data_IF_660314548422
#
_entry.id   IF_660314548422
#
_cell.length_a   1.000
_cell.length_b   1.000
_cell.length_c   1.000
_cell.angle_alpha   90.00
_cell.angle_beta   90.00
_cell.angle_gamma   90.00
#
_symmetry.space_group_name_H-M   'P 1'
#
loop_
_entity.id
_entity.type
_entity.pdbx_description
1 polymer ?
#
# COMPACT_ATOMS: atom_id res chain seq x y z
N UNK A 1 24.18 -0.60 9.28
CA UNK A 1 23.68 0.30 8.06
C UNK A 1 22.19 0.95 8.67
N UNK A 2 22.17 2.42 8.73
CA UNK A 2 21.24 2.98 8.63
C UNK A 2 20.32 3.23 7.47
N UNK A 3 18.86 3.18 7.45
CA UNK A 3 18.04 3.74 6.80
C UNK A 3 17.18 4.73 7.10
N UNK A 4 16.98 5.72 6.07
CA UNK A 4 15.51 6.94 6.42
C UNK A 4 14.99 6.42 5.23
N UNK A 5 13.84 6.49 6.08
CA UNK A 5 12.29 5.87 5.16
C UNK A 5 12.07 7.51 5.18
N UNK A 6 11.49 8.07 3.76
CA UNK A 6 10.99 9.44 3.46
C UNK A 6 9.44 9.50 3.25
N UNK A 7 8.61 9.86 3.91
CA UNK A 7 7.01 9.68 3.57
C UNK A 7 6.79 10.89 2.32
N UNK A 8 5.52 10.56 2.24
CA UNK A 8 5.16 11.98 1.63
C UNK A 8 4.91 12.81 2.73
N UNK A 9 5.00 14.60 2.47
CA UNK A 9 4.51 15.29 3.58
C UNK A 9 3.24 15.37 4.10
N UNK A 10 2.09 14.86 3.10
CA UNK A 10 0.83 14.54 3.65
C UNK A 10 0.50 13.62 4.09
N UNK A 11 1.30 12.16 4.21
CA UNK A 11 1.29 11.21 4.86
C UNK A 11 1.18 11.68 6.37
N UNK A 12 0.02 11.07 6.95
CA UNK A 12 0.09 10.60 8.83
C UNK A 12 0.48 9.53 8.95
N UNK A 13 2.26 9.51 10.15
CA UNK A 13 2.23 8.45 10.77
C UNK A 13 1.87 7.93 11.96
N UNK A 14 0.38 7.90 11.78
CA UNK A 14 0.04 7.57 13.50
C UNK A 14 -1.29 6.39 13.07
N UNK A 15 -1.65 6.04 14.25
CA UNK A 15 -2.62 4.94 14.41
C UNK A 15 -3.84 5.56 14.47
N UNK A 16 -4.02 6.63 14.72
CA UNK A 16 -5.25 7.24 14.49
C UNK A 16 -6.10 7.61 13.02
N UNK A 17 -5.40 8.32 12.26
CA UNK A 17 -5.78 8.40 10.96
C UNK A 17 -4.87 8.07 9.90
N UNK A 18 -4.07 6.54 9.72
CA UNK A 18 -3.35 6.24 8.85
C UNK A 18 -3.12 6.14 7.50
N UNK A 19 -3.12 6.70 6.71
CA UNK A 19 -2.54 6.32 5.13
C UNK A 19 -2.25 4.86 4.80
N UNK A 20 -2.62 4.20 3.27
CA UNK A 20 -2.18 3.41 3.41
C UNK A 20 -0.45 3.24 3.14
N UNK A 21 0.35 3.94 3.21
CA UNK A 21 2.09 4.44 2.75
C UNK A 21 2.19 4.09 4.33
N UNK A 22 1.82 4.67 5.47
CA UNK A 22 2.16 4.84 6.80
C UNK A 22 1.81 3.48 7.39
N UNK A 23 0.90 2.75 7.41
CA UNK A 23 0.12 1.42 7.84
C UNK A 23 1.24 0.47 6.72
N UNK A 24 1.79 0.60 5.79
CA UNK A 24 2.71 -0.49 5.00
C UNK A 24 4.01 -0.46 5.76
N UNK A 25 4.78 1.22 6.01
CA UNK A 25 5.82 0.89 6.38
C UNK A 25 6.23 1.10 7.53
N UNK A 26 4.91 1.39 8.61
CA UNK A 26 5.05 0.51 10.02
C UNK A 26 5.02 -0.94 10.24
N UNK A 27 3.88 -1.40 9.77
CA UNK A 27 4.06 -3.08 9.51
C UNK A 27 5.55 -3.80 9.09
N UNK A 28 5.69 -3.43 8.17
CA UNK A 28 7.33 -3.65 7.78
C UNK A 28 8.17 -3.41 8.26
N UNK A 29 7.92 -2.29 8.89
CA UNK A 29 9.40 -1.34 9.46
C UNK A 29 9.56 -2.34 10.89
N UNK A 30 8.13 -2.47 11.45
CA UNK A 30 8.20 -3.24 13.19
C UNK A 30 9.06 -4.70 13.14
N UNK A 31 8.75 -5.71 12.28
CA UNK A 31 9.58 -6.74 12.31
C UNK A 31 10.73 -7.00 11.50
N UNK A 32 11.29 -5.95 10.78
CA UNK A 32 12.71 -5.79 9.99
C UNK A 32 13.55 -6.74 10.90
N UNK A 33 14.62 -6.99 10.29
CA UNK A 33 15.78 -6.81 11.22
C UNK A 33 16.17 -5.68 11.33
N UNK A 34 16.17 -4.92 10.48
CA UNK A 34 17.05 -3.29 10.04
C UNK A 34 16.12 -2.37 11.26
N UNK A 35 14.86 -2.83 11.79
CA UNK A 35 13.93 -1.80 13.05
C UNK A 35 14.60 -0.88 13.92
N UNK A 36 15.61 -1.58 14.35
CA UNK A 36 16.77 -0.44 15.11
C UNK A 36 17.56 0.24 13.94
N UNK A 37 17.65 0.23 13.20
CA UNK A 37 17.82 1.34 12.12
C UNK A 37 17.52 2.00 11.42
N UNK A 38 16.44 1.64 11.13
CA UNK A 38 15.27 2.67 10.40
C UNK A 38 14.65 3.71 11.43
N UNK A 39 15.03 5.17 10.32
CA UNK A 39 14.30 6.05 10.94
C UNK A 39 12.94 6.66 9.84
N UNK A 40 12.07 6.67 10.45
CA UNK A 40 10.99 6.88 9.24
C UNK A 40 10.99 8.62 9.54
N UNK A 41 11.00 9.87 8.60
CA UNK A 41 10.64 11.16 8.48
C UNK A 41 9.35 11.32 7.55
N UNK A 42 8.36 12.13 8.50
CA UNK A 42 7.30 12.52 7.68
C UNK A 42 6.77 14.31 8.65
N UNK A 43 5.64 14.21 8.01
CA UNK A 43 5.08 15.46 8.79
C UNK A 43 3.59 14.95 9.24
N UNK A 44 3.50 14.60 10.69
CA UNK A 44 2.08 14.38 11.50
C UNK A 44 1.97 14.98 12.12
N UNK A 45 0.42 15.79 12.30
CA UNK A 45 0.20 16.75 13.41
C UNK A 45 -0.51 16.07 14.82
N UNK A 46 -0.81 14.39 14.04
CA UNK A 46 -1.43 13.66 15.27
C UNK A 46 -0.35 13.39 16.71
N UNK A 47 -0.64 13.49 17.77
CA UNK A 47 -0.17 12.87 18.84
C UNK A 47 0.27 11.81 19.00
N UNK A 48 -0.25 11.24 19.22
CA UNK A 48 0.05 9.12 18.99
C UNK A 48 1.05 8.77 17.38
N UNK A 49 1.64 8.77 17.39
CA UNK A 49 2.53 8.19 16.55
C UNK A 49 2.59 6.54 16.41
N UNK A 50 2.89 5.63 15.34
CA UNK A 50 3.80 4.61 15.37
C UNK A 50 4.86 4.46 16.50
N UNK A 51 4.94 2.94 16.83
CA UNK A 51 5.98 2.56 17.39
C UNK A 51 7.35 2.44 16.55
N UNK A 52 7.56 3.09 15.81
CA UNK A 52 9.09 3.46 15.21
C UNK A 52 9.87 4.51 15.42
N UNK A 53 11.22 4.76 15.17
CA UNK A 53 11.73 5.77 15.83
C UNK A 53 11.59 6.46 14.07
N UNK A 54 11.15 7.54 14.97
CA UNK A 54 9.98 8.72 13.78
C UNK A 54 10.62 10.29 14.30
N UNK A 55 10.85 11.15 12.99
CA UNK A 55 11.57 12.41 13.25
C UNK A 55 10.54 13.09 12.62
N UNK A 56 9.98 14.69 13.32
CA UNK A 56 8.79 14.77 12.67
C UNK A 56 9.69 16.24 11.58
N UNK A 57 9.04 16.30 10.50
CA UNK A 57 9.63 17.70 9.32
C UNK A 57 8.57 18.65 9.65
N UNK A 58 8.87 19.64 10.86
CA UNK A 58 8.05 20.86 11.11
C UNK A 58 8.24 21.73 9.66
N UNK A 59 7.00 21.85 8.53
CA UNK A 59 7.16 23.11 7.94
C UNK A 59 6.74 24.20 8.49
N UNK A 60 7.33 25.56 8.24
CA UNK A 60 7.19 26.64 8.53
C UNK A 60 6.07 26.93 7.21
N UNK A 61 5.18 28.00 7.38
CA UNK A 61 4.27 29.05 6.41
C UNK A 61 4.70 29.37 5.99
N UNK A 62 5.70 29.27 4.96
CA UNK A 62 5.97 30.48 3.71
C UNK A 62 5.39 29.93 2.49
N UNK A 63 3.99 30.98 2.53
CA UNK A 63 3.11 31.13 1.18
C UNK A 63 3.73 31.15 -0.46
N UNK A 64 5.41 31.92 -0.18
CA UNK A 64 6.30 32.17 -1.74
C UNK A 64 6.67 30.39 -1.95
N UNK A 65 7.56 29.55 -1.12
CA UNK A 65 7.78 28.53 -0.59
C UNK A 65 7.13 27.50 -1.29
N UNK A 66 7.78 26.59 -2.55
CA UNK A 66 7.10 25.48 -2.54
C UNK A 66 7.52 24.17 -1.29
N UNK A 67 6.07 23.82 -0.64
CA UNK A 67 6.18 22.86 0.55
C UNK A 67 7.04 21.90 0.19
N UNK A 68 6.90 21.41 -0.87
CA UNK A 68 7.97 20.11 -1.52
C UNK A 68 9.16 20.49 -1.25
N UNK A 69 9.67 21.37 -1.90
CA UNK A 69 11.25 22.07 -1.55
C UNK A 69 11.48 21.93 -0.68
N UNK A 70 10.87 22.59 0.47
CA UNK A 70 10.91 22.79 1.80
C UNK A 70 11.09 21.85 2.64
N UNK A 71 10.63 20.78 2.59
CA UNK A 71 10.39 19.75 2.97
C UNK A 71 11.89 18.67 2.62
N UNK A 72 11.23 18.44 1.75
CA UNK A 72 13.05 17.93 1.45
C UNK A 72 14.25 18.76 1.13
N UNK A 73 14.21 20.09 1.58
CA UNK A 73 15.41 20.38 2.28
C UNK A 73 16.10 20.44 3.83
N UNK A 74 14.17 20.43 4.76
CA UNK A 74 14.34 20.07 6.18
C UNK A 74 14.52 18.48 6.33
N UNK A 75 14.75 17.89 5.14
CA UNK A 75 15.09 16.52 5.17
C UNK A 75 16.55 16.47 5.38
N UNK A 76 17.18 17.18 3.97
CA UNK A 76 18.56 17.15 3.88
C UNK A 76 18.68 17.37 4.92
N UNK A 77 18.85 18.51 5.85
CA UNK A 77 19.38 19.12 6.95
C UNK A 77 19.26 18.49 8.13
N UNK A 78 18.42 17.46 8.52
CA UNK A 78 18.01 17.07 9.52
C UNK A 78 18.61 15.30 9.41
N UNK A 79 18.56 14.63 8.43
CA UNK A 79 19.36 13.14 8.15
C UNK A 79 21.02 13.65 8.07
N UNK A 80 21.46 14.79 8.32
CA UNK A 80 23.16 14.81 8.44
C UNK A 80 23.25 14.29 9.90
N UNK A 81 22.64 14.47 10.93
CA UNK A 81 22.23 13.66 12.17
C UNK A 81 22.57 12.33 12.39
N UNK A 82 22.65 11.91 11.17
CA UNK A 82 21.92 10.54 11.21
C UNK A 82 22.95 8.96 10.28
N UNK A 83 24.09 9.88 9.89
CA UNK A 83 24.83 8.97 8.35
C UNK A 83 23.96 8.04 7.99
N UNK A 84 23.10 8.34 7.07
CA UNK A 84 22.43 6.89 6.61
C UNK A 84 23.02 6.27 5.21
N UNK A 85 22.66 4.79 5.08
CA UNK A 85 23.51 4.60 3.57
C UNK A 85 22.62 4.76 2.33
N UNK A 86 21.03 4.69 3.38
CA UNK A 86 20.20 3.99 2.25
C UNK A 86 19.01 4.82 2.59
N UNK A 87 18.28 5.64 1.66
CA UNK A 87 17.34 6.68 2.03
C UNK A 87 16.13 5.79 0.51
N UNK A 88 14.98 5.31 1.46
CA UNK A 88 13.93 4.59 0.69
C UNK A 88 12.81 6.20 0.55
N UNK A 89 12.35 6.77 -0.81
CA UNK A 89 11.18 7.66 -1.02
C UNK A 89 10.10 7.07 -1.30
N UNK A 90 9.05 6.92 -0.06
CA UNK A 90 7.74 6.25 -0.68
C UNK A 90 6.77 7.31 -1.66
N UNK A 91 6.29 7.19 -2.51
CA UNK A 91 5.29 7.65 -3.17
C UNK A 91 5.53 9.62 -3.51
N UNK A 92 6.23 9.48 -3.92
CA UNK A 92 6.88 10.89 -3.67
C UNK A 92 8.31 11.09 -5.21
N UNK A 93 8.18 10.45 -7.01
CA UNK A 93 9.24 10.46 -7.24
C UNK A 93 9.61 12.09 -7.90
N UNK A 94 9.05 12.85 -7.56
CA UNK A 94 9.62 14.44 -7.79
C UNK A 94 10.82 14.98 -6.63
N UNK A 95 10.69 14.27 -5.87
CA UNK A 95 11.74 14.52 -4.43
C UNK A 95 13.60 13.92 -5.26
N UNK A 96 13.40 13.31 -6.08
CA UNK A 96 14.57 12.06 -5.60
C UNK A 96 15.41 13.35 -6.52
N UNK A 97 14.89 14.28 -7.70
CA UNK A 97 15.62 15.10 -8.47
C UNK A 97 16.64 15.76 -7.06
N UNK A 98 16.14 16.31 -6.50
CA UNK A 98 16.45 17.06 -5.11
C UNK A 98 17.77 16.51 -4.26
N UNK A 99 17.25 15.36 -3.95
CA UNK A 99 17.91 13.91 -2.97
C UNK A 99 19.21 13.94 -4.01
N UNK A 100 19.15 13.15 -5.06
CA UNK A 100 20.20 13.10 -6.15
C UNK A 100 21.56 14.56 -5.89
N UNK A 101 21.03 15.71 -6.35
CA UNK A 101 21.37 16.55 -6.63
C UNK A 101 22.39 17.14 -5.22
N UNK A 102 21.54 16.82 -3.74
CA UNK A 102 22.00 17.60 -2.47
C UNK A 102 23.09 16.27 -2.21
N UNK A 103 22.70 14.66 -2.09
CA UNK A 103 22.93 13.69 -1.77
C UNK A 103 23.50 12.97 -2.78
N UNK A 104 24.59 12.75 -3.42
CA UNK A 104 25.22 12.35 -4.98
C UNK A 104 25.55 11.13 -3.96
N UNK A 105 26.51 10.91 -2.97
CA UNK A 105 26.59 9.93 -2.10
C UNK A 105 26.03 8.47 -1.78
N UNK A 106 24.74 9.39 -1.21
CA UNK A 106 23.30 8.13 -1.18
C UNK A 106 22.95 7.55 -1.98
N UNK A 107 22.21 6.15 -1.72
CA UNK A 107 21.87 5.28 -2.40
C UNK A 107 20.17 5.55 -2.21
N UNK A 108 19.31 5.75 -3.46
CA UNK A 108 18.04 6.30 -3.51
C UNK A 108 17.23 5.32 -3.99
N UNK A 109 16.10 4.85 -2.92
CA UNK A 109 15.16 3.85 -3.64
C UNK A 109 14.00 4.27 -3.41
N UNK A 110 12.69 4.85 -4.59
CA UNK A 110 11.65 4.55 -4.65
C UNK A 110 10.78 3.99 -4.54
N UNK A 111 9.70 4.30 -3.92
CA UNK A 111 8.60 3.17 -3.59
C UNK A 111 7.47 3.65 -4.24
N UNK A 112 6.23 3.41 -5.29
CA UNK A 112 4.98 3.47 -5.80
C UNK A 112 4.36 2.94 -4.90
N UNK A 113 3.22 3.38 -4.50
CA UNK A 113 1.93 2.98 -4.12
C UNK A 113 0.81 3.63 -4.58
N UNK A 114 1.20 4.29 -5.38
CA UNK A 114 -0.13 5.02 -6.73
C UNK A 114 0.43 4.62 -7.81
N UNK A 115 -0.59 4.81 -9.02
CA UNK A 115 0.01 4.74 -10.54
C UNK A 115 1.04 5.57 -10.78
N UNK A 116 1.98 4.97 -11.41
CA UNK A 116 2.93 5.94 -11.69
C UNK A 116 2.93 7.22 -12.62
N UNK A 117 2.10 7.12 -13.49
CA UNK A 117 1.52 7.84 -14.59
C UNK A 117 0.69 9.26 -13.91
N UNK A 118 -0.06 8.85 -12.77
CA UNK A 118 -0.52 10.18 -12.15
C UNK A 118 0.45 10.96 -11.12
N UNK A 119 1.21 10.46 -10.95
CA UNK A 119 2.32 11.28 -9.76
C UNK A 119 3.28 12.56 -11.03
N UNK A 120 3.42 13.22 -10.23
CA UNK A 120 5.00 14.87 -10.35
C UNK A 120 6.11 13.86 -10.01
N UNK A 121 7.22 14.32 -11.42
CA UNK A 121 8.11 13.81 -11.72
C UNK A 121 8.09 12.11 -12.00
N UNK A 122 6.78 11.71 -12.79
CA UNK A 122 7.32 10.16 -13.22
C UNK A 122 6.38 10.12 -14.45
N UNK A 123 4.98 11.15 -14.80
CA UNK A 123 4.09 11.27 -15.72
C UNK A 123 4.54 11.06 -17.12
N UNK A 124 5.71 11.80 -17.74
CA UNK A 124 6.72 11.80 -18.75
C UNK A 124 7.46 10.67 -19.06
N UNK A 125 7.50 10.24 -20.17
CA UNK A 125 8.80 9.30 -20.17
C UNK A 125 10.54 9.25 -20.00
N UNK A 126 10.29 11.14 -20.25
CA UNK A 126 11.67 11.90 -19.97
C UNK A 126 11.71 11.89 -18.51
N UNK A 127 10.57 11.94 -17.42
CA UNK A 127 11.11 11.87 -16.08
C UNK A 127 11.14 10.31 -15.69
N UNK A 128 10.66 9.41 -16.37
CA UNK A 128 10.96 7.84 -15.42
C UNK A 128 12.08 7.37 -16.21
N UNK A 129 13.00 8.00 -17.71
CA UNK A 129 14.12 7.59 -17.61
C UNK A 129 15.14 8.02 -16.57
N UNK A 130 14.72 9.13 -16.18
CA UNK A 130 15.73 10.18 -15.32
C UNK A 130 15.76 9.47 -14.14
N UNK A 131 14.12 9.06 -13.52
CA UNK A 131 14.60 8.09 -12.37
C UNK A 131 15.21 6.90 -12.54
N UNK A 132 15.04 6.31 -13.39
CA UNK A 132 16.14 4.53 -13.84
C UNK A 132 17.38 5.08 -13.73
N UNK A 133 17.84 6.32 -13.80
CA UNK A 133 19.51 6.59 -13.97
C UNK A 133 19.51 7.12 -12.66
N UNK A 134 18.86 7.63 -11.81
CA UNK A 134 18.84 8.10 -10.31
C UNK A 134 18.61 7.24 -9.22
N UNK A 135 17.43 6.24 -9.22
CA UNK A 135 17.40 5.31 -8.59
C UNK A 135 18.25 4.13 -8.34
N UNK A 136 18.49 3.61 -7.15
CA UNK A 136 18.96 1.97 -6.58
C UNK A 136 18.27 1.01 -7.39
N UNK A 137 16.74 1.36 -6.44
CA UNK A 137 15.87 0.58 -7.08
C UNK A 137 14.55 1.56 -7.24
N UNK A 138 13.62 0.80 -7.94
CA UNK A 138 12.31 1.29 -7.95
C UNK A 138 11.13 0.22 -8.04
N UNK A 139 10.60 0.47 -6.61
CA UNK A 139 9.85 -0.17 -6.39
C UNK A 139 8.36 -0.04 -6.29
N UNK A 140 7.91 -1.55 -6.42
CA UNK A 140 5.99 -0.94 -7.02
C UNK A 140 5.35 -1.68 -5.90
N UNK A 141 4.08 -1.54 -5.46
CA UNK A 141 2.93 -2.45 -5.00
C UNK A 141 1.91 -3.16 -6.03
N UNK A 142 2.42 -3.23 -7.13
CA UNK A 142 2.01 -4.15 -8.10
C UNK A 142 2.44 -4.51 -9.20
N UNK A 143 1.74 -6.00 -10.10
CA UNK A 143 2.46 -5.64 -11.34
C UNK A 143 1.93 -5.24 -12.31
N UNK A 144 0.77 -4.25 -12.07
CA UNK A 144 0.53 -3.28 -12.81
C UNK A 144 1.20 -1.92 -12.59
N UNK A 145 0.80 -1.22 -11.47
CA UNK A 145 1.64 -0.50 -11.28
C UNK A 145 3.35 -0.38 -11.42
N UNK A 146 4.28 -2.01 -11.58
CA UNK A 146 5.49 -1.77 -12.84
C UNK A 146 5.16 -1.64 -14.16
N UNK A 147 3.93 -2.12 -14.99
CA UNK A 147 3.70 -1.92 -15.81
C UNK A 147 3.08 -0.59 -17.00
N UNK A 148 2.34 0.23 -15.91
CA UNK A 148 1.62 1.55 -15.91
C UNK A 148 3.25 2.43 -16.18
N UNK A 149 4.21 1.88 -15.23
CA UNK A 149 5.67 2.86 -15.30
C UNK A 149 6.23 2.68 -16.82
N UNK A 150 6.26 1.26 -16.71
CA UNK A 150 6.87 0.84 -18.27
C UNK A 150 6.42 1.46 -19.67
N UNK A 151 5.16 1.99 -19.49
CA UNK A 151 4.41 2.61 -20.65
C UNK A 151 5.32 3.61 -21.75
N UNK A 152 5.29 3.31 -22.74
CA UNK A 152 6.09 3.92 -23.53
C UNK A 152 7.48 4.17 -23.37
N UNK A 153 7.75 3.49 -22.47
CA UNK A 153 9.78 3.43 -22.02
C UNK A 153 10.12 1.88 -23.18
N UNK A 154 10.95 2.37 -23.65
CA UNK A 154 11.71 1.06 -24.49
C UNK A 154 12.09 -0.12 -23.53
N UNK A 155 12.13 -1.11 -24.90
CA UNK A 155 12.11 -2.71 -24.63
C UNK A 155 13.17 -3.25 -23.29
N UNK A 156 14.34 -2.70 -23.61
CA UNK A 156 15.58 -2.81 -22.64
C UNK A 156 15.13 -2.42 -21.33
N UNK A 157 14.04 -1.82 -20.87
CA UNK A 157 13.80 -1.38 -19.19
C UNK A 157 12.77 -2.44 -19.04
N UNK A 158 12.19 -3.31 -19.43
CA UNK A 158 11.26 -4.69 -18.85
C UNK A 158 11.65 -5.03 -17.85
N UNK A 159 12.93 -5.80 -18.62
CA UNK A 159 13.95 -6.37 -17.71
C UNK A 159 15.06 -6.02 -16.85
N UNK A 160 14.57 -4.66 -16.52
CA UNK A 160 15.85 -4.04 -15.63
C UNK A 160 15.93 -4.40 -14.12
N UNK A 161 16.72 -5.05 -13.96
CA UNK A 161 16.80 -5.19 -12.77
C UNK A 161 16.83 -4.16 -11.22
N UNK A 162 16.72 -3.03 -11.48
CA UNK A 162 16.15 -2.08 -10.69
C UNK A 162 14.73 -1.71 -10.76
N UNK A 163 13.96 -2.54 -11.51
CA UNK A 163 12.68 -2.69 -11.46
C UNK A 163 12.19 -4.09 -10.65
N UNK A 164 11.52 -3.92 -9.02
CA UNK A 164 11.06 -4.55 -8.56
C UNK A 164 9.61 -4.49 -8.21
N UNK A 165 8.62 -5.60 -7.56
CA UNK A 165 7.56 -5.74 -7.45
C UNK A 165 7.79 -6.14 -5.77
N UNK A 166 7.32 -5.21 -4.54
CA UNK A 166 6.88 -5.71 -3.50
C UNK A 166 5.56 -5.11 -3.11
N UNK A 167 4.51 -6.65 -2.70
CA UNK A 167 3.20 -6.51 -2.52
C UNK A 167 3.24 -5.71 -0.82
N UNK A 168 1.80 -5.33 -1.02
CA UNK A 168 1.40 -4.57 1.03
C UNK A 168 1.21 -5.83 0.95
N UNK A 169 1.22 -5.83 2.63
CA UNK A 169 0.85 -6.88 3.56
C UNK A 169 -0.16 -6.76 4.05
N UNK A 170 -0.65 -8.26 4.38
CA UNK A 170 -1.86 -7.67 5.92
C UNK A 170 -1.47 -8.97 7.40
N UNK A 171 -2.39 -8.78 8.12
CA UNK A 171 -1.33 -10.19 9.07
C UNK A 171 -2.68 -10.94 9.14
N UNK A 172 -2.55 -12.03 8.71
CA UNK A 172 -3.48 -13.20 8.49
C UNK A 172 -3.67 -14.07 10.05
N UNK A 173 -5.54 -14.24 10.02
CA UNK A 173 -5.92 -14.43 11.00
C UNK A 173 -5.34 -16.40 11.02
N UNK A 174 -6.10 -16.46 12.25
CA UNK A 174 -5.84 -18.16 12.23
C UNK A 174 -7.56 -18.64 11.52
N UNK A 175 -7.32 -19.92 10.90
CA UNK A 175 -8.75 -20.68 10.47
C UNK A 175 -9.55 -20.86 11.65
N UNK A 176 -9.77 -20.73 12.83
CA UNK A 176 -10.64 -20.72 13.79
C UNK A 176 -11.92 -19.35 13.54
N UNK A 177 -11.45 -18.31 12.96
CA UNK A 177 -11.62 -16.89 12.57
C UNK A 177 -13.20 -17.88 11.89
N UNK A 178 -13.05 -18.43 11.06
CA UNK A 178 -14.25 -19.42 10.30
C UNK A 178 -15.18 -19.29 10.70
N UNK A 179 -15.37 -19.79 11.73
CA UNK A 179 -16.22 -20.34 13.06
C UNK A 179 -17.42 -19.07 13.42
N UNK A 180 -16.65 -17.77 13.86
CA UNK A 180 -17.36 -16.50 13.94
C UNK A 180 -17.84 -16.17 12.84
N UNK A 181 -17.69 -16.05 11.74
CA UNK A 181 -18.49 -15.66 10.27
C UNK A 181 -19.81 -15.40 10.36
N UNK A 182 -20.45 -13.74 10.43
CA UNK A 182 -22.29 -13.49 10.99
C UNK A 182 -22.18 -13.70 9.02
N UNK A 183 -23.60 -13.56 8.80
CA UNK A 183 -24.16 -13.18 7.65
C UNK A 183 -23.97 -11.02 7.45
N UNK A 184 -22.77 -11.18 7.18
CA UNK A 184 -22.14 -9.60 7.12
C UNK A 184 -21.91 -9.71 5.71
N UNK A 185 -22.67 -8.32 4.97
CA UNK A 185 -21.91 -7.90 3.90
C UNK A 185 -20.78 -6.67 3.75
N UNK A 186 -20.10 -6.69 3.93
CA UNK A 186 -18.99 -5.44 4.10
C UNK A 186 -18.47 -4.51 2.80
N UNK A 187 -18.58 -3.19 2.27
CA UNK A 187 -18.25 -2.52 2.01
C UNK A 187 -17.21 -1.43 3.06
N UNK A 188 -15.54 -1.12 2.76
CA UNK A 188 -14.77 -0.65 3.72
C UNK A 188 -13.90 0.53 2.30
N UNK A 189 -14.14 1.86 2.19
CA UNK A 189 -13.30 2.95 1.77
C UNK A 189 -14.07 4.00 1.32
N UNK A 190 -13.32 4.89 0.62
CA UNK A 190 -14.15 6.23 0.38
C UNK A 190 -15.67 6.16 -0.38
N UNK A 191 -16.92 6.67 0.24
CA UNK A 191 -17.92 6.34 -0.48
C UNK A 191 -18.74 7.20 -1.70
N UNK A 192 -17.39 7.39 -2.33
CA UNK A 192 -18.07 7.55 -3.49
C UNK A 192 -18.04 6.72 -5.10
N UNK A 193 -18.02 7.48 -6.31
CA UNK A 193 -18.48 6.78 -7.25
C UNK A 193 -16.95 5.70 -7.51
N UNK A 194 -15.87 6.53 -7.55
CA UNK A 194 -14.64 6.29 -8.25
C UNK A 194 -14.51 4.74 -7.36
N UNK A 195 -15.26 4.70 -6.14
CA UNK A 195 -15.11 2.95 -5.28
C UNK A 195 -15.80 1.98 -5.52
N UNK A 196 -17.19 2.83 -6.48
CA UNK A 196 -17.83 1.77 -6.79
C UNK A 196 -19.41 2.03 -5.57
N UNK A 197 -19.27 2.94 -4.47
CA UNK A 197 -20.19 3.41 -3.77
C UNK A 197 -21.41 3.08 -4.23
N UNK A 198 -21.92 3.88 -5.35
CA UNK A 198 -23.17 3.92 -5.59
C UNK A 198 -24.27 2.63 -6.03
N UNK A 199 -23.03 1.77 -6.79
CA UNK A 199 -23.61 0.77 -6.83
C UNK A 199 -24.14 0.09 -6.12
N UNK A 200 -22.54 0.41 -5.09
CA UNK A 200 -23.04 -1.13 -4.03
C UNK A 200 -24.19 -0.71 -3.04
N UNK A 201 -24.73 0.32 -2.79
CA UNK A 201 -25.54 0.79 -2.03
C UNK A 201 -27.01 0.57 -2.81
N UNK A 202 -26.86 0.87 -4.04
CA UNK A 202 -28.10 -0.11 -4.76
C UNK A 202 -28.53 -1.59 -5.01
N UNK A 203 -27.29 -1.93 -4.76
CA UNK A 203 -27.41 -3.46 -5.03
C UNK A 203 -27.62 -4.34 -3.53
N UNK A 204 -27.11 -2.90 -2.18
CA UNK A 204 -27.61 -3.82 -1.03
C UNK A 204 -28.72 -3.84 -0.91
N UNK A 205 -29.43 -3.12 -0.71
CA UNK A 205 -31.04 -2.39 -0.71
C UNK A 205 -31.52 -3.87 -1.32
N UNK A 206 -31.80 -4.18 -2.72
CA UNK A 206 -32.15 -4.85 -3.10
C UNK A 206 -31.89 -6.12 -2.22
N UNK A 207 -30.71 -6.75 -1.71
CA UNK A 207 -30.26 -7.58 -1.28
C UNK A 207 -30.89 -7.85 0.17
N UNK A 208 -30.45 -6.54 0.76
CA UNK A 208 -31.22 -7.56 2.25
C UNK A 208 -32.61 -7.09 2.34
N UNK A 209 -33.29 -6.60 1.26
CA UNK A 209 -35.25 -7.13 1.03
C UNK A 209 -35.37 -8.58 1.23
N UNK A 210 -34.70 -9.00 -0.20
CA UNK A 210 -34.72 -10.83 -0.27
C UNK A 210 -34.41 -11.41 0.88
N UNK A 211 -32.82 -11.08 1.44
CA UNK A 211 -32.45 -11.22 2.76
C UNK A 211 -32.34 -11.04 3.46
N UNK A 212 -33.46 -10.94 4.52
CA UNK A 212 -33.57 -10.40 6.15
C UNK A 212 -32.68 -10.44 7.30
N UNK A 213 -31.90 -11.50 6.94
CA UNK A 213 -31.25 -12.46 7.86
C UNK A 213 -29.70 -11.79 7.51
N UNK A 214 -29.41 -11.14 6.50
CA UNK A 214 -28.43 -10.30 6.63
C UNK A 214 -28.29 -9.18 6.70
N UNK A 215 -27.13 -8.65 7.04
CA UNK A 215 -26.87 -7.31 7.21
C UNK A 215 -25.65 -6.27 6.72
N UNK A 216 -25.63 -5.43 5.85
CA UNK A 216 -24.82 -5.17 5.17
C UNK A 216 -23.78 -3.65 6.72
N UNK A 217 -22.15 -4.01 6.54
CA UNK A 217 -21.74 -3.27 7.14
C UNK A 217 -20.85 -2.13 6.02
N UNK A 218 -20.78 -1.07 6.70
CA UNK A 218 -20.14 0.15 5.33
C UNK A 218 -19.10 0.75 6.45
N UNK A 219 -18.31 0.86 5.73
CA UNK A 219 -17.13 1.63 6.57
C UNK A 219 -15.78 2.68 5.71
N UNK A 220 -16.43 3.77 6.08
CA UNK A 220 -15.64 5.04 5.46
C UNK A 220 -16.68 6.38 5.18
N UNK A 221 -16.11 7.10 5.18
CA UNK A 221 -16.84 8.75 4.47
C UNK A 221 -16.39 8.93 2.91
N UNK A 222 -17.06 10.27 3.20
CA UNK A 222 -16.93 10.93 1.68
C UNK A 222 -18.01 12.67 1.91
N UNK A 223 -16.87 13.73 1.87
CA UNK A 223 -17.89 14.91 2.17
C UNK A 223 -17.87 15.20 0.80
N UNK A 224 -17.45 14.61 -0.66
CA UNK A 224 -17.78 15.53 -1.71
C UNK A 224 -19.20 15.11 -2.06
N UNK A 225 -19.08 13.73 -2.11
CA UNK A 225 -19.90 12.84 -2.68
C UNK A 225 -21.61 12.53 -1.84
N UNK A 226 -22.54 12.72 -1.82
CA UNK A 226 -23.84 12.91 -1.05
C UNK A 226 -24.46 10.91 -2.06
N UNK A 227 -23.49 10.18 -1.17
CA UNK A 227 -24.49 8.39 -1.75
C UNK A 227 -25.38 7.96 -1.13
N UNK A 228 -26.62 8.07 -0.77
CA UNK A 228 -27.63 7.60 0.30
C UNK A 228 -27.97 6.19 0.45
N UNK A 229 -27.78 5.42 1.36
CA UNK A 229 -28.01 4.17 1.58
C UNK A 229 -29.06 4.23 3.41
N UNK A 230 -30.41 4.25 3.03
CA UNK A 230 -31.20 3.57 3.74
C UNK A 230 -31.61 2.36 3.71
N UNK A 231 -31.38 1.41 4.64
CA UNK A 231 -32.41 -0.07 4.97
C UNK A 231 -32.04 0.01 6.60
N UNK A 232 -32.81 -0.58 6.84
CA UNK A 232 -33.05 -1.16 8.43
C UNK A 232 -32.13 -2.47 8.52
N UNK A 233 -31.26 -3.04 8.07
CA UNK A 233 -30.10 -4.19 8.38
C UNK A 233 -28.83 -3.40 7.61
N UNK A 234 -29.00 -2.17 7.38
CA UNK A 234 -27.35 -1.51 6.93
C UNK A 234 -26.84 -0.33 8.42
N UNK A 235 -25.63 -1.10 8.61
CA UNK A 235 -25.05 -0.05 9.03
C UNK A 235 -24.31 0.53 9.06
N UNK A 236 -24.56 1.95 8.83
CA UNK A 236 -23.35 2.94 8.16
C UNK A 236 -22.58 3.58 9.20
N UNK A 237 -20.92 2.99 9.35
CA UNK A 237 -20.15 3.25 10.62
C UNK A 237 -19.44 4.15 10.80
N UNK A 238 -19.43 5.12 9.64
CA UNK A 238 -18.62 6.15 8.90
C UNK A 238 -17.05 5.62 9.43
N UNK A 239 -15.93 6.51 9.51
CA UNK A 239 -14.87 6.35 9.69
C UNK A 239 -14.54 5.66 10.76
N UNK A 240 -13.87 4.76 10.53
CA UNK A 240 -13.52 3.52 11.87
C UNK A 240 -12.03 3.53 11.63
N UNK A 241 -10.73 3.20 12.57
CA UNK A 241 -9.96 3.40 12.68
C UNK A 241 -9.08 1.91 12.29
N UNK A 242 -8.27 1.53 11.72
CA UNK A 242 -7.51 0.50 11.20
C UNK A 242 -8.10 -0.88 12.26
N UNK A 243 -8.02 -1.17 12.94
CA UNK A 243 -8.12 -2.34 14.23
C UNK A 243 -9.53 -2.41 14.24
N UNK A 244 -10.38 -1.37 13.78
CA UNK A 244 -11.94 -1.62 14.24
C UNK A 244 -12.65 -2.24 12.84
N UNK A 245 -11.41 -1.55 11.82
CA UNK A 245 -11.86 -2.57 10.16
C UNK A 245 -11.46 -3.78 10.68
N UNK A 246 -10.48 -4.18 10.96
CA UNK A 246 -9.76 -5.64 10.79
C UNK A 246 -10.92 -6.87 11.58
N UNK A 247 -11.45 -6.18 12.93
CA UNK A 247 -12.04 -6.49 14.25
C UNK A 247 -13.62 -7.14 12.70
N UNK A 248 -14.27 -5.60 12.21
CA UNK A 248 -15.18 -6.44 11.56
C UNK A 248 -15.15 -7.12 10.73
N UNK A 249 -13.55 -7.37 9.54
CA UNK A 249 -13.77 -8.06 8.72
C UNK A 249 -13.64 -9.74 9.16
N UNK A 250 -13.35 -9.61 10.28
CA UNK A 250 -12.40 -10.99 11.13
C UNK A 250 -14.43 -11.77 11.50
N UNK A 251 -15.80 -10.80 11.29
CA UNK A 251 -16.80 -11.58 11.47
C UNK A 251 -17.56 -11.27 10.23
N UNK A 252 -17.32 -10.91 9.22
CA UNK A 252 -17.57 -10.42 7.83
C UNK A 252 -17.71 -11.72 6.71
N UNK A 253 -18.88 -12.24 6.12
CA UNK A 253 -18.94 -13.56 5.39
C UNK A 253 -18.50 -13.16 3.95
N UNK A 254 -18.54 -12.31 3.49
CA UNK A 254 -18.79 -11.33 2.32
C UNK A 254 -18.22 -9.89 2.16
N UNK A 255 -17.09 -9.99 1.62
CA UNK A 255 -16.61 -8.51 1.34
C UNK A 255 -17.01 -7.79 0.12
N UNK A 256 -16.91 -6.76 -0.12
CA UNK A 256 -16.62 -6.03 -1.27
C UNK A 256 -16.55 -5.11 -1.92
N UNK A 257 -15.26 -4.93 -2.44
CA UNK A 257 -14.83 -3.72 -3.49
C UNK A 257 -14.90 -3.47 -5.13
N UNK A 258 -15.56 -2.75 -4.94
CA UNK A 258 -16.65 -2.74 -6.70
C UNK A 258 -16.17 -1.52 -7.24
N UNK A 259 -14.86 -1.27 -6.73
CA UNK A 259 -14.03 0.08 -7.84
C UNK A 259 -14.24 0.08 -9.14
N UNK A 260 -14.71 1.26 -9.55
CA UNK A 260 -14.23 2.11 -10.89
C UNK A 260 -12.74 2.49 -10.98
N UNK A 261 -12.26 2.75 -10.09
CA UNK A 261 -10.54 3.20 -10.01
C UNK A 261 -10.12 1.86 -10.88
N UNK A 262 -9.04 2.61 -11.39
CA UNK A 262 -7.66 1.20 -11.39
C UNK A 262 -7.12 1.27 -9.99
N UNK A 263 -7.22 0.38 -9.07
CA UNK A 263 -6.44 0.46 -7.99
C UNK A 263 -4.90 0.27 -8.31
N UNK A 264 -4.33 0.84 -7.53
CA UNK A 264 -2.54 0.35 -7.91
C UNK A 264 -2.26 -0.64 -6.96
N UNK A 265 -3.09 -1.07 -6.42
CA UNK A 265 -3.14 -2.47 -5.53
C UNK A 265 -4.20 -2.91 -4.95
N UNK A 266 -4.59 -2.43 -3.80
CA UNK A 266 -6.30 -2.11 -2.96
C UNK A 266 -5.77 -3.49 -1.44
N UNK A 267 -5.40 -2.69 -0.60
CA UNK A 267 -5.17 -2.95 0.95
C UNK A 267 -6.38 -3.63 1.11
N UNK A 268 -7.76 -2.96 1.09
CA UNK A 268 -8.83 -3.14 1.71
C UNK A 268 -9.34 -5.09 1.20
N UNK A 269 -8.55 -5.40 -0.22
CA UNK A 269 -9.30 -6.67 -0.36
C UNK A 269 -8.44 -7.56 0.28
N UNK A 270 -6.88 -7.23 0.43
CA UNK A 270 -5.79 -7.70 0.60
C UNK A 270 -6.56 -8.28 2.06
N UNK A 271 -7.03 -7.42 3.00
CA UNK A 271 -7.35 -7.58 4.51
C UNK A 271 -8.53 -8.36 4.65
N UNK A 272 -9.59 -8.36 4.29
CA UNK A 272 -10.78 -9.21 3.99
C UNK A 272 -10.04 -10.47 3.54
N UNK A 273 -9.58 -11.02 2.55
CA UNK A 273 -8.77 -11.91 2.32
C UNK A 273 -8.17 -12.50 3.34
N UNK A 274 -6.92 -11.73 4.14
CA UNK A 274 -6.18 -12.44 5.32
C UNK A 274 -7.23 -12.30 6.42
N UNK A 275 -8.42 -11.95 6.17
CA UNK A 275 -9.37 -12.47 7.41
C UNK A 275 -10.55 -13.32 7.34
N UNK A 276 -10.51 -14.28 5.89
CA UNK A 276 -10.72 -14.77 5.26
C UNK A 276 -12.74 -14.52 5.21
N UNK A 277 -12.62 -13.87 4.55
CA UNK A 277 -13.96 -13.17 4.02
C UNK A 277 -14.08 -13.80 2.42
N UNK A 278 -15.35 -14.03 2.21
CA UNK A 278 -15.46 -14.74 0.60
C UNK A 278 -15.08 -13.45 0.01
N UNK A 279 -14.39 -12.87 -1.01
CA UNK A 279 -14.06 -11.31 -1.77
C UNK A 279 -14.51 -11.28 -2.83
N UNK A 280 -15.74 -10.61 -3.40
CA UNK A 280 -15.87 -9.87 -4.51
C UNK A 280 -15.33 -8.98 -5.35
N UNK A 281 -14.26 -8.68 -6.12
CA UNK A 281 -13.44 -7.67 -6.66
C UNK A 281 -14.13 -7.05 -7.79
N UNK A 282 -13.96 -6.08 -8.78
CA UNK A 282 -13.46 -5.80 -9.94
C UNK A 282 -12.26 -6.02 -10.47
N UNK A 283 -12.17 -6.41 -11.61
CA UNK A 283 -11.06 -6.25 -11.87
C UNK A 283 -10.75 -4.72 -12.42
N UNK A 284 -10.12 -4.41 -11.47
CA UNK A 284 -9.79 -3.10 -12.13
C UNK A 284 -7.74 -2.99 -11.21
N UNK A 285 -7.46 -2.44 -12.20
CA UNK A 285 -5.83 -2.09 -11.93
C UNK A 285 -5.30 -3.44 -11.32
N UNK A 286 -4.53 -3.58 -9.84
CA UNK A 286 -3.77 -4.19 -9.33
C UNK A 286 -4.50 -5.06 -8.47
N UNK A 287 -6.09 -4.66 -7.87
CA UNK A 287 -7.02 -5.81 -7.12
C UNK A 287 -6.86 -7.07 -7.39
N UNK A 288 -6.78 -7.76 -8.78
CA UNK A 288 -6.62 -9.27 -8.97
C UNK A 288 -5.20 -9.44 -8.09
N UNK A 289 -3.93 -8.68 -8.08
CA UNK A 289 -3.06 -8.82 -7.79
C UNK A 289 -3.24 -8.98 -6.11
N UNK A 290 -4.12 -8.77 -5.18
CA UNK A 290 -4.17 -8.74 -3.65
C UNK A 290 -4.66 -10.03 -3.03
N UNK A 291 -5.35 -10.80 -3.47
CA UNK A 291 -5.92 -11.97 -3.56
C UNK A 291 -5.47 -13.01 -4.72
N UNK A 292 -5.49 -14.06 -3.77
CA UNK A 292 -5.48 -15.91 -5.13
C UNK A 292 -6.82 -16.56 -4.83
N UNK A 293 -8.54 -16.06 -4.62
CA UNK A 293 -9.54 -16.46 -4.62
C UNK A 293 -10.21 -15.21 -4.10
N UNK A 294 -11.07 -15.06 -4.96
CA UNK A 294 -12.18 -14.33 -5.35
C UNK A 294 -13.09 -14.43 -6.62
N UNK A 295 -13.98 -14.00 -6.25
CA UNK A 295 -15.77 -13.78 -7.37
C UNK A 295 -14.70 -12.18 -7.96
N UNK A 296 -14.61 -12.61 -9.26
CA UNK A 296 -14.27 -11.29 -9.93
C UNK A 296 -15.14 -10.66 -11.02
N UNK A 297 -15.54 -9.35 -10.77
CA UNK A 297 -16.57 -9.30 -11.68
C UNK A 297 -16.06 -8.41 -12.81
N UNK A 298 -15.41 -8.37 -14.10
CA UNK A 298 -15.68 -7.93 -15.23
C UNK A 298 -15.86 -6.83 -15.74
N UNK A 299 -17.26 -6.63 -15.83
CA UNK A 299 -18.16 -5.36 -15.54
C UNK A 299 -19.05 -5.43 -14.51
N UNK A 300 -18.81 -3.99 -14.02
CA UNK A 300 -19.28 -3.85 -13.09
C UNK A 300 -20.42 -3.22 -13.43
N UNK A 301 -21.62 -3.71 -12.80
CA UNK A 301 -23.03 -2.67 -13.02
C UNK A 301 -23.93 -3.32 -11.85
N UNK A 302 -25.18 -3.13 -11.73
CA UNK A 302 -25.88 -3.40 -10.52
C UNK A 302 -26.49 -4.96 -10.39
N UNK A 303 -26.58 -5.18 -11.72
CA UNK A 303 -26.90 -6.65 -11.90
C UNK A 303 -25.84 -7.85 -11.53
N UNK A 304 -24.80 -7.26 -12.19
CA UNK A 304 -23.24 -8.28 -11.79
C UNK A 304 -23.55 -8.72 -10.61
N UNK A 305 -23.09 -7.30 -9.60
CA UNK A 305 -22.75 -6.75 -8.69
C UNK A 305 -24.16 -7.79 -7.49
N UNK A 306 -25.11 -7.99 -7.81
CA UNK A 306 -26.32 -8.70 -6.93
C UNK A 306 -25.88 -10.40 -7.75
N UNK A 307 -25.86 -9.93 -8.67
CA UNK A 307 -25.94 -11.50 -8.85
C UNK A 307 -24.48 -12.46 -8.41
N UNK A 308 -23.62 -11.86 -8.13
CA UNK A 308 -22.45 -12.48 -7.29
C UNK A 308 -22.65 -12.63 -5.43
N UNK A 309 -23.29 -11.52 -5.38
CA UNK A 309 -23.73 -11.60 -4.09
C UNK A 309 -24.64 -12.46 -3.43
N UNK A 310 -25.78 -12.25 -4.74
CA UNK A 310 -27.37 -13.51 -4.35
C UNK A 310 -25.93 -14.81 -4.14
N UNK A 311 -24.91 -15.29 -5.03
CA UNK A 311 -24.39 -16.45 -5.41
C UNK A 311 -23.71 -17.02 -4.16
N UNK A 312 -23.36 -16.17 -3.72
CA UNK A 312 -22.77 -16.62 -1.89
C UNK A 312 -23.43 -16.72 -1.18
N UNK A 313 -24.46 -16.00 -0.94
CA UNK A 313 -25.44 -16.30 0.31
C UNK A 313 -26.42 -17.28 -0.52
N UNK A 314 -26.73 -17.57 -1.31
CA UNK A 314 -27.56 -19.12 -1.51
C UNK A 314 -26.77 -20.28 -1.28
N UNK A 315 -25.26 -20.52 -2.05
CA UNK A 315 -24.31 -20.84 -2.05
C UNK A 315 -23.26 -20.97 -1.07
N UNK A 316 -23.85 -21.82 -0.06
CA UNK A 316 -23.19 -21.48 1.46
C UNK A 316 -21.71 -22.40 1.13
N UNK A 317 -22.05 -23.83 0.77
CA UNK A 317 -20.59 -24.55 0.67
C UNK A 317 -19.44 -23.54 -0.57
N UNK A 318 -20.09 -22.89 -1.43
CA UNK A 318 -19.16 -22.22 -2.48
C UNK A 318 -18.42 -21.08 -1.43
N UNK A 319 -19.25 -20.42 -0.79
CA UNK A 319 -18.77 -19.21 0.24
C UNK A 319 -17.89 -19.64 1.24
N UNK A 320 -18.21 -20.68 2.08
CA UNK A 320 -17.15 -21.29 3.01
C UNK A 320 -15.85 -22.03 2.26
N UNK A 321 -16.11 -22.23 1.41
CA UNK A 321 -14.83 -22.82 0.18
C UNK A 321 -13.89 -21.38 -0.29
N UNK A 322 -14.38 -20.57 -0.62
CA UNK A 322 -13.84 -19.27 -0.84
C UNK A 322 -13.17 -18.85 0.53
N UNK A 323 -13.95 -18.47 1.51
CA UNK A 323 -13.16 -18.17 2.96
C UNK A 323 -12.49 -19.00 3.45
N UNK A 324 -12.41 -20.55 3.23
CA UNK A 324 -11.45 -21.13 3.87
C UNK A 324 -10.08 -20.64 2.87
N UNK A 325 -10.44 -21.13 1.90
CA UNK A 325 -8.75 -20.92 0.77
C UNK A 325 -8.28 -19.18 0.56
N UNK A 326 -9.31 -18.05 0.88
CA UNK A 326 -8.62 -16.68 1.30
C UNK A 326 -7.92 -16.64 2.56
N UNK A 327 -7.97 -17.56 3.66
CA UNK A 327 -6.84 -17.72 4.63
C UNK A 327 -5.78 -18.50 4.20
N UNK A 328 -6.13 -19.67 3.69
CA UNK A 328 -5.19 -21.20 3.88
C UNK A 328 -4.26 -20.69 2.46
N UNK A 329 -4.66 -19.62 1.28
CA UNK A 329 -3.78 -19.82 0.02
C UNK A 329 -3.02 -18.29 0.47
N UNK A 330 -3.04 -17.59 1.57
CA UNK A 330 -2.89 -16.06 1.81
C UNK A 330 -1.54 -16.00 2.18
N UNK A 331 -0.58 -15.69 1.49
CA UNK A 331 0.92 -15.64 1.33
C UNK A 331 1.34 -14.02 1.57
N UNK A 332 0.72 -13.30 1.68
CA UNK A 332 1.27 -11.86 1.58
C UNK A 332 1.33 -11.35 2.75
N UNK A 333 1.79 -11.76 4.14
CA UNK A 333 1.76 -11.85 5.33
C UNK A 333 2.94 -10.80 5.67
N UNK A 334 2.88 -9.77 7.07
CA UNK A 334 3.90 -9.13 7.36
C UNK A 334 5.09 -9.78 6.98
N UNK A 335 5.34 -11.09 7.29
CA UNK A 335 7.07 -11.42 7.69
C UNK A 335 7.45 -11.69 6.20
N UNK A 336 6.36 -12.00 5.51
CA UNK A 336 6.85 -12.43 4.04
C UNK A 336 7.21 -10.97 2.96
N UNK A 337 6.38 -10.36 3.18
CA UNK A 337 7.04 -9.29 2.30
C UNK A 337 7.75 -8.63 3.14
N UNK A 338 8.00 -8.30 4.32
CA UNK A 338 9.19 -7.82 5.06
C UNK A 338 10.61 -8.41 4.73
N UNK A 339 10.69 -9.84 4.93
CA UNK A 339 11.93 -10.45 4.72
C UNK A 339 12.22 -10.39 3.06
N UNK A 340 11.31 -9.98 1.78
CA UNK A 340 11.69 -9.71 0.45
C UNK A 340 12.52 -8.34 0.80
N UNK A 341 12.20 -7.01 1.16
CA UNK A 341 12.52 -5.99 1.85
C UNK A 341 13.97 -6.11 2.44
N UNK A 342 13.84 -6.72 3.31
CA UNK A 342 15.28 -7.28 3.84
C UNK A 342 16.11 -7.53 3.28
N UNK A 343 15.72 -8.76 2.73
CA UNK A 343 16.83 -9.31 1.15
C UNK A 343 17.40 -8.38 0.35
N UNK A 344 16.54 -7.34 -0.07
CA UNK A 344 16.58 -6.31 -1.06
C UNK A 344 17.56 -5.39 -0.10
N UNK A 345 17.74 -5.26 1.16
CA UNK A 345 18.41 -4.19 1.76
C UNK A 345 19.62 -4.76 2.18
N UNK A 346 19.67 -6.21 2.15
CA UNK A 346 21.25 -6.76 1.97
C UNK A 346 21.79 -7.19 1.06
N UNK A 347 21.29 -7.66 0.16
CA UNK A 347 21.47 -7.22 -1.31
C UNK A 347 22.87 -6.23 -1.72
N UNK A 348 22.45 -5.14 -1.35
CA UNK A 348 23.00 -3.41 -1.18
C UNK A 348 24.49 -3.11 0.04
N UNK A 349 24.30 -4.62 0.87
CA UNK A 349 25.44 -4.28 2.25
C UNK A 349 26.64 -4.89 1.67
N UNK A 350 26.53 -6.02 0.74
CA UNK A 350 27.72 -6.93 0.34
C UNK A 350 28.07 -6.46 -0.94
N UNK A 351 27.36 -5.57 -1.59
CA UNK A 351 28.17 -4.60 -2.84
C UNK A 351 29.23 -3.45 -2.19
N UNK A 352 28.41 -2.95 -1.02
CA UNK A 352 29.40 -2.00 -0.38
C UNK A 352 30.29 -2.38 0.41
N UNK A 353 30.53 -3.58 0.95
CA UNK A 353 31.33 -4.23 1.74
C UNK A 353 32.51 -4.60 0.50
N UNK A 354 32.08 -5.17 -0.51
CA UNK A 354 33.40 -5.85 -1.72
C UNK A 354 34.06 -4.43 -2.62
N UNK A 355 33.05 -3.43 -2.24
CA UNK A 355 33.74 -2.16 -2.85
C UNK A 355 35.01 -1.58 -2.04
N UNK A 356 34.62 -1.62 -0.52
CA UNK A 356 35.68 -1.19 0.52
C UNK A 356 36.92 -2.02 0.39
N UNK A 357 36.24 -3.47 0.65
CA UNK A 357 37.63 -4.01 0.43
C UNK A 357 38.69 -4.09 -0.95
N UNK A 358 37.94 -4.28 -1.52
CA UNK A 358 38.79 -3.68 -3.55
C UNK A 358 39.44 -2.29 -3.39
N UNK A 359 38.96 -1.24 -2.43
CA UNK A 359 39.73 0.02 -2.64
C UNK A 359 41.26 -0.41 -1.59
N UNK A 360 40.76 -0.77 -0.49
CA UNK A 360 42.08 -0.96 0.39
C UNK A 360 42.71 -2.28 -0.09
N UNK A 361 42.69 -2.86 -0.30
CA UNK A 361 43.77 -3.21 -1.74
C UNK A 361 43.90 -3.26 -2.32
N UNK A 362 43.83 -2.00 -3.23
CA UNK A 362 44.65 -1.25 -4.35
C UNK A 362 45.12 -0.21 -3.30
N UNK A 363 44.74 0.50 -2.67
CA UNK A 363 45.95 1.33 -1.76
C UNK A 363 47.04 0.35 -1.14
N UNK A 364 46.92 -0.98 -0.43
CA UNK A 364 47.99 -1.18 -0.34
C UNK A 364 49.13 -1.97 -0.97
N UNK A 365 48.33 -1.94 -2.77
CA UNK A 365 49.73 -2.25 -3.64
C UNK A 365 50.10 -0.99 -3.92
N UNK A 366 49.99 0.37 -3.53
CA UNK A 366 50.39 1.56 -3.82
C UNK A 366 51.71 1.35 -3.00
N UNK A 367 51.48 1.21 -1.72
CA UNK A 367 52.62 1.33 -0.56
C UNK A 367 53.78 0.00 -0.59
N UNK A 368 54.04 -0.82 -1.74
CA UNK A 368 54.83 -2.10 -2.10
C UNK A 368 55.52 -1.17 -3.30
N UNK A 369 55.39 0.18 -3.53
CA UNK A 369 56.70 0.19 -4.42
C UNK A 369 58.18 1.31 -4.55
#
# INVERSE_FOLDING_TARGET
MKIAILLPYKENFSSEYPGAVSLFVNETSQISKYKKNIVVFGNTKFKKKFKIRYVNINLSRNPLASQTKSYVNRFINLQKKFKFSIIEVHNRPSYINQLQKKLPHKILSLYFHNDPLSMDGSKSIEDRKKLLKKCYKIIFNSNWSKKRFLEGLENKFVNSHKLVVFFQSAKKSNKSILNHKKNWITFVGKLNRAKGYDIFAKSINNILNKYPDWKAKVIGDEKREKIFLKHKNADLMGFLNHEEVLKIFKKTSIAVVCSRWEEPFGRTSLEASANGCAVIITNKGGLPETITNAKIIKKLNQSNLEKNIRLLINNKNQRKTLQRKSIENFYLTHEYVTKKIDDYRDEKLQLNKSFFTKQNLSNLRILHI
#
